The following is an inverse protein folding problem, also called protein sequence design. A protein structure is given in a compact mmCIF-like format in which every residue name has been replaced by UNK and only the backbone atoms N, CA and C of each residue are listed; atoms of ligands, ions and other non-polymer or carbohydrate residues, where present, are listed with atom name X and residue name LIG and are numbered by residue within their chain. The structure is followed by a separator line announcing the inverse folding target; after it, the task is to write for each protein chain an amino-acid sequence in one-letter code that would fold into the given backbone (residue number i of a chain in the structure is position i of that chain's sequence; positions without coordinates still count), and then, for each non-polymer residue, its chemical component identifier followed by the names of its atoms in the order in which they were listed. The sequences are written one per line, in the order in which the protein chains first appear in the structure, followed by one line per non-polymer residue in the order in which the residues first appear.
data_IF_370260674597
#
_entry.id   IF_370260674597
#
_cell.length_a   1.000
_cell.length_b   1.000
_cell.length_c   1.000
_cell.angle_alpha   90.00
_cell.angle_beta   90.00
_cell.angle_gamma   90.00
#
_symmetry.space_group_name_H-M   'P 1'
#
loop_
_entity.id
_entity.type
_entity.pdbx_description
1 polymer ?
#
# COMPACT_ATOMS: atom_id res chain seq x y z
N UNK A 1 21.32 -15.58 8.84
CA UNK A 1 20.52 -14.89 9.71
C UNK A 1 18.83 -15.66 9.67
N UNK A 2 18.92 -15.37 10.67
CA UNK A 2 16.78 -16.21 10.45
C UNK A 2 16.40 -14.56 10.00
N UNK A 3 15.21 -15.09 9.43
CA UNK A 3 14.44 -13.88 9.03
C UNK A 3 13.59 -13.65 10.38
N UNK A 4 13.19 -12.50 10.14
CA UNK A 4 12.65 -11.52 11.76
C UNK A 4 11.43 -11.09 11.30
N UNK A 5 10.14 -11.33 11.80
CA UNK A 5 9.30 -10.29 11.27
C UNK A 5 8.54 -9.08 12.10
N UNK A 6 8.02 -8.48 11.57
CA UNK A 6 7.67 -7.20 12.28
C UNK A 6 6.55 -7.64 12.35
N UNK A 7 6.25 -6.43 13.95
CA UNK A 7 4.55 -6.73 14.85
C UNK A 7 3.94 -5.73 14.10
N UNK A 8 2.50 -6.35 14.37
CA UNK A 8 2.04 -4.86 13.64
C UNK A 8 0.41 -5.29 14.92
N UNK A 9 -0.55 -4.43 14.55
CA UNK A 9 -2.12 -4.14 15.28
C UNK A 9 -2.08 -5.61 15.34
N UNK A 10 -2.92 -5.96 16.29
CA UNK A 10 -3.35 -7.51 17.63
C UNK A 10 -2.47 -8.17 17.33
N UNK A 11 -0.93 -8.16 17.58
CA UNK A 11 -0.12 -8.79 18.14
C UNK A 11 -0.49 -8.83 19.25
N UNK A 12 0.07 -10.50 19.78
CA UNK A 12 -0.41 -10.64 21.18
C UNK A 12 0.83 -10.89 22.27
N UNK A 13 0.90 -10.19 23.27
CA UNK A 13 1.62 -9.85 24.22
C UNK A 13 1.80 -11.27 25.58
N UNK A 14 2.05 -10.89 26.00
CA UNK A 14 2.23 -11.78 27.43
C UNK A 14 3.62 -11.38 28.72
N UNK A 15 3.00 -11.33 29.68
CA UNK A 15 4.00 -10.72 30.75
C UNK A 15 4.51 -11.90 31.66
N UNK A 16 5.95 -11.95 32.00
CA UNK A 16 6.10 -13.12 32.68
C UNK A 16 5.40 -12.94 34.11
N UNK A 17 4.94 -12.17 34.47
CA UNK A 17 4.80 -12.23 36.09
C UNK A 17 3.00 -12.23 35.73
N UNK A 18 2.07 -12.00 34.54
CA UNK A 18 0.49 -12.04 34.34
C UNK A 18 0.44 -13.38 34.19
N UNK A 19 -0.83 -13.93 34.09
CA UNK A 19 -1.11 -15.43 34.08
C UNK A 19 -2.14 -15.01 32.67
N UNK A 20 -2.72 -14.17 32.16
CA UNK A 20 -3.53 -14.09 30.80
C UNK A 20 -2.78 -13.42 29.33
N UNK A 21 -2.69 -13.57 28.25
CA UNK A 21 -2.31 -12.93 27.10
C UNK A 21 -3.37 -11.58 27.01
N UNK A 22 -2.71 -10.14 26.19
CA UNK A 22 -3.50 -9.13 25.70
C UNK A 22 -2.83 -8.87 24.44
N UNK A 23 -3.97 -8.49 23.67
CA UNK A 23 -3.30 -7.98 21.84
C UNK A 23 -2.51 -6.23 21.77
N UNK A 24 -1.61 -6.01 21.53
CA UNK A 24 -1.42 -5.16 21.21
C UNK A 24 -1.93 -4.21 20.67
N UNK A 25 -2.33 -2.67 20.54
CA UNK A 25 -3.04 -1.39 20.25
C UNK A 25 -2.26 -0.74 19.81
N UNK A 26 -1.69 -0.21 18.29
CA UNK A 26 -0.94 0.42 17.45
C UNK A 26 -1.79 2.12 17.63
N UNK A 27 -1.54 2.86 18.32
CA UNK A 27 -2.31 4.14 18.03
C UNK A 27 -1.84 5.61 17.94
N UNK A 28 -0.35 5.37 17.87
CA UNK A 28 0.69 6.37 17.63
C UNK A 28 0.49 6.83 15.64
N UNK A 29 0.50 5.80 15.08
CA UNK A 29 0.53 6.23 13.55
C UNK A 29 -0.42 5.68 12.91
N UNK A 30 -0.68 6.08 11.74
CA UNK A 30 -1.64 6.24 10.44
C UNK A 30 -1.17 5.80 9.24
N UNK A 31 0.01 5.41 9.05
CA UNK A 31 0.60 5.04 7.59
C UNK A 31 1.10 4.15 7.09
N UNK A 32 1.78 3.51 8.06
CA UNK A 32 2.85 2.82 8.23
C UNK A 32 1.66 1.13 8.16
N UNK A 33 1.41 0.53 7.52
CA UNK A 33 0.76 -0.91 7.16
C UNK A 33 1.77 -2.05 6.69
N UNK A 34 1.09 -3.71 7.16
CA UNK A 34 2.16 -4.55 6.63
C UNK A 34 1.46 -5.23 5.85
N UNK A 35 1.87 -5.64 5.24
CA UNK A 35 1.40 -6.83 3.86
C UNK A 35 -0.37 -6.42 3.45
N UNK A 36 -0.79 -5.18 3.19
CA UNK A 36 -1.57 -4.48 2.63
C UNK A 36 -1.59 -3.39 1.71
N UNK A 37 -2.37 -3.88 0.95
CA UNK A 37 -2.49 -2.54 -0.12
C UNK A 37 -3.31 -1.25 -0.04
N UNK A 38 -4.83 -1.59 0.98
CA UNK A 38 -5.15 -0.58 1.44
C UNK A 38 -5.54 -0.52 2.89
N UNK A 39 -5.40 0.51 3.77
CA UNK A 39 -5.65 0.64 4.51
C UNK A 39 -6.58 0.09 5.87
N UNK A 40 -6.75 -1.20 6.32
CA UNK A 40 -7.62 -2.04 6.95
C UNK A 40 -7.69 -2.00 8.23
N UNK A 41 -6.41 -3.09 8.62
CA UNK A 41 -6.24 -3.22 10.28
C UNK A 41 -4.53 -3.27 10.50
N UNK A 42 -3.73 -3.51 9.75
CA UNK A 42 -2.65 -4.25 10.19
C UNK A 42 -1.16 -3.17 10.09
N UNK A 43 -1.50 -1.97 10.90
CA UNK A 43 -0.98 -1.03 11.54
C UNK A 43 0.70 -1.69 11.93
N UNK A 44 2.02 -1.28 11.32
CA UNK A 44 3.44 -1.57 12.02
C UNK A 44 3.02 -0.98 13.65
N UNK A 45 3.46 -1.53 14.53
CA UNK A 45 3.97 -1.12 16.10
C UNK A 45 5.49 -0.97 16.10
N UNK A 46 5.41 0.27 17.13
CA UNK A 46 6.76 1.07 17.26
C UNK A 46 6.95 1.24 18.43
N UNK A 47 8.55 1.79 18.60
CA UNK A 47 8.85 2.05 19.97
C UNK A 47 7.82 3.15 20.10
N UNK A 48 7.67 3.86 19.55
CA UNK A 48 6.04 4.66 20.15
C UNK A 48 4.76 4.61 20.83
N UNK A 49 4.60 3.21 20.78
CA UNK A 49 3.49 2.80 21.48
C UNK A 49 3.81 2.00 23.01
N UNK A 50 3.77 3.25 23.50
CA UNK A 50 4.26 3.42 25.01
C UNK A 50 2.62 3.87 25.60
N UNK A 51 2.48 3.41 27.23
CA UNK A 51 1.40 3.70 28.28
C UNK A 51 -0.03 2.78 28.03
N UNK A 52 -0.75 3.27 27.75
CA UNK A 52 -2.11 2.17 27.70
C UNK A 52 -2.02 1.61 26.35
N UNK A 53 -1.56 0.61 26.06
CA UNK A 53 -2.04 0.50 24.32
C UNK A 53 -2.21 -0.57 24.00
N UNK A 54 -2.72 -1.89 25.43
CA UNK A 54 -3.20 -3.36 25.18
C UNK A 54 -4.72 -2.93 25.11
N UNK A 55 -5.46 -3.73 24.13
CA UNK A 55 -6.76 -3.95 24.09
C UNK A 55 -7.74 -4.28 25.46
N UNK A 56 -7.10 -4.50 26.53
CA UNK A 56 -7.76 -5.31 27.56
C UNK A 56 -6.82 -4.38 28.38
N UNK A 57 -6.31 -3.63 28.10
CA UNK A 57 -5.13 -3.19 29.28
C UNK A 57 -4.10 -3.80 30.34
N UNK A 58 -4.81 -5.78 30.22
CA UNK A 58 -4.14 -6.43 31.53
C UNK A 58 -3.77 -7.44 31.26
N UNK A 59 -2.74 -7.80 31.60
CA UNK A 59 -1.93 -9.37 31.79
C UNK A 59 -2.86 -10.40 32.32
N UNK A 60 -4.16 -10.13 33.19
CA UNK A 60 -4.50 -10.75 34.26
C UNK A 60 -4.06 -10.16 35.58
N UNK A 61 -3.42 -11.00 36.49
CA UNK A 61 -3.10 -10.84 37.76
C UNK A 61 -1.47 -10.85 37.66
N UNK A 62 -1.03 -10.15 38.76
CA UNK A 62 0.20 -9.46 38.49
C UNK A 62 0.80 -10.31 39.79
N UNK A 63 1.88 -11.01 39.57
CA UNK A 63 2.62 -12.28 40.75
C UNK A 63 3.43 -10.75 41.80
N UNK A 64 3.76 -9.89 41.30
CA UNK A 64 5.17 -8.85 41.34
C UNK A 64 4.25 -8.03 42.52
N UNK A 65 2.29 -8.13 42.20
CA UNK A 65 1.85 -6.78 43.03
C UNK A 65 1.00 -8.11 44.12
N UNK A 66 1.54 -8.69 45.36
CA UNK A 66 0.76 -9.45 46.11
C UNK A 66 0.22 -8.90 47.38
N UNK A 67 -1.15 -9.42 47.78
CA UNK A 67 -1.47 -9.10 48.79
C UNK A 67 -1.58 -9.42 49.87
N UNK A 68 -2.10 -8.36 50.84
CA UNK A 68 -2.37 -9.35 52.86
C UNK A 68 -3.51 -9.98 52.87
N UNK A 69 -3.06 -11.34 52.79
CA UNK A 69 -4.30 -12.34 52.72
C UNK A 69 -4.40 -13.54 51.89
N UNK A 70 -3.12 -12.99 50.78
CA UNK A 70 -3.01 -14.42 49.79
C UNK A 70 -3.58 -13.79 48.36
N UNK A 71 -3.25 -14.38 46.99
CA UNK A 71 -3.60 -13.76 45.86
C UNK A 71 -2.46 -12.47 45.65
N UNK A 72 -2.85 -12.20 44.14
CA UNK A 72 -2.23 -10.95 43.60
C UNK A 72 -3.32 -9.57 43.15
N UNK A 73 -2.40 -8.42 42.80
CA UNK A 73 -3.44 -7.47 42.49
C UNK A 73 -3.59 -7.65 40.60
N UNK A 74 -5.12 -7.37 40.12
CA UNK A 74 -4.65 -7.10 38.56
C UNK A 74 -3.79 -6.37 38.01
N UNK A 75 -3.01 -6.81 36.76
CA UNK A 75 -2.15 -5.85 35.96
C UNK A 75 -2.36 -4.80 35.50
N UNK A 76 -2.02 -3.86 35.97
CA UNK A 76 -1.95 -2.54 34.89
C UNK A 76 -0.91 -2.89 34.18
N UNK A 77 -1.01 -2.93 32.29
CA UNK A 77 -0.67 -2.95 31.60
C UNK A 77 0.29 -1.89 30.59
N UNK A 78 0.70 -1.26 31.55
CA UNK A 78 1.67 0.50 31.48
C UNK A 78 2.97 -0.08 30.41
N UNK A 79 3.07 0.43 29.19
CA UNK A 79 4.59 0.21 28.98
C UNK A 79 5.31 0.95 29.04
N UNK A 80 6.42 1.19 29.25
CA UNK A 80 7.16 2.88 29.28
C UNK A 80 8.44 2.40 28.72
N UNK A 81 9.14 1.43 27.68
CA UNK A 81 9.95 1.19 27.08
C UNK A 81 9.55 0.21 26.28
N UNK A 82 10.40 -0.16 24.92
CA UNK A 82 10.52 -1.17 24.12
C UNK A 82 11.79 -1.74 23.94
N UNK A 83 12.39 -2.41 23.80
CA UNK A 83 13.90 -2.92 23.68
C UNK A 83 13.90 -3.86 22.06
N UNK A 84 14.78 -3.78 21.77
CA UNK A 84 14.91 -5.17 20.43
C UNK A 84 14.14 -4.56 19.24
N UNK A 85 13.96 -3.16 19.14
CA UNK A 85 13.20 -3.00 18.13
C UNK A 85 14.67 -2.43 17.04
N UNK A 86 13.75 -2.47 15.76
CA UNK A 86 14.91 -2.38 14.26
C UNK A 86 15.51 -1.18 14.12
N UNK A 87 16.54 -0.19 14.42
CA UNK A 87 17.13 0.79 14.85
C UNK A 87 17.34 1.51 12.94
N UNK A 88 17.54 0.75 12.11
CA UNK A 88 17.99 1.35 11.03
C UNK A 88 16.83 1.96 10.32
N UNK A 89 15.31 1.61 10.37
CA UNK A 89 14.36 2.42 10.51
C UNK A 89 13.67 3.10 11.45
N UNK A 90 13.08 4.07 11.21
CA UNK A 90 12.51 5.50 11.85
C UNK A 90 11.27 5.94 10.85
N UNK A 91 10.12 5.56 11.28
CA UNK A 91 8.54 6.27 11.02
C UNK A 91 8.41 7.54 11.22
N UNK A 92 8.33 8.91 10.63
CA UNK A 92 8.45 10.36 10.45
C UNK A 92 7.26 10.61 11.69
N UNK A 93 6.63 10.02 11.35
CA UNK A 93 5.17 10.22 11.96
C UNK A 93 5.27 10.32 13.79
N UNK A 94 5.73 9.38 14.23
CA UNK A 94 5.81 9.22 15.59
C UNK A 94 6.85 8.97 16.28
N UNK A 95 8.45 9.34 15.48
CA UNK A 95 9.96 8.95 15.69
C UNK A 95 10.10 7.57 16.55
N UNK A 96 9.24 6.54 15.50
CA UNK A 96 9.22 5.41 16.36
C UNK A 96 10.21 4.22 15.44
N UNK A 97 11.04 3.38 16.17
CA UNK A 97 11.37 2.04 15.42
C UNK A 97 10.33 1.15 15.50
N UNK A 98 10.28 0.53 14.14
CA UNK A 98 9.51 -0.41 13.88
C UNK A 98 9.83 -2.16 14.73
N UNK A 99 8.96 -2.45 15.51
CA UNK A 99 9.03 -3.60 16.45
C UNK A 99 9.46 -5.24 15.79
N UNK A 100 9.91 -5.99 16.43
CA UNK A 100 10.65 -7.18 15.94
C UNK A 100 9.57 -8.27 16.87
N UNK A 101 9.56 -9.44 16.50
CA UNK A 101 8.84 -10.77 16.93
C UNK A 101 9.80 -10.89 18.21
N UNK A 102 11.10 -10.43 18.52
CA UNK A 102 11.75 -10.39 19.98
C UNK A 102 12.35 -9.05 20.49
N UNK A 103 11.06 -8.29 19.93
CA UNK A 103 11.36 -7.22 20.52
C UNK A 103 10.64 -7.16 22.08
N UNK A 104 11.02 -6.45 23.54
CA UNK A 104 10.67 -7.10 24.51
C UNK A 104 9.87 -5.37 24.86
N UNK A 105 8.71 -5.08 26.37
CA UNK A 105 8.51 -3.89 27.10
C UNK A 105 8.80 -4.37 28.57
N UNK A 106 9.26 -2.95 28.72
CA UNK A 106 9.28 -2.76 30.25
C UNK A 106 7.82 -2.12 31.11
N UNK A 107 7.04 -2.80 31.81
CA UNK A 107 6.27 -2.12 33.32
C UNK A 107 6.73 -1.78 34.39
N UNK A 108 6.43 -0.81 35.00
CA UNK A 108 6.97 -0.26 36.26
C UNK A 108 7.01 -0.97 36.97
N UNK A 109 6.26 -1.93 36.91
CA UNK A 109 6.07 -2.85 38.53
C UNK A 109 6.59 -4.28 38.00
N UNK A 110 6.86 -5.09 36.69
CA UNK A 110 7.86 -6.11 36.42
C UNK A 110 9.01 -5.91 36.15
N UNK A 111 9.32 -4.36 36.01
CA UNK A 111 10.78 -3.86 35.88
C UNK A 111 11.40 -4.48 34.05
N UNK A 112 12.30 -3.94 33.82
CA UNK A 112 12.96 -4.27 32.69
C UNK A 112 12.72 -5.20 31.51
N UNK A 113 11.91 -5.17 30.79
CA UNK A 113 11.90 -6.33 29.21
C UNK A 113 10.48 -7.67 29.90
N UNK A 114 10.17 -7.05 31.10
CA UNK A 114 9.14 -7.99 31.67
C UNK A 114 7.95 -8.60 30.66
N UNK A 115 7.78 -8.19 29.33
CA UNK A 115 6.39 -8.10 27.95
C UNK A 115 7.45 -8.61 27.41
N UNK A 116 6.81 -10.09 26.95
CA UNK A 116 7.37 -10.33 25.85
C UNK A 116 6.61 -10.75 24.50
N UNK A 117 6.41 -10.50 23.05
CA UNK A 117 5.43 -10.57 22.34
C UNK A 117 6.04 -12.41 21.74
N UNK A 118 4.46 -12.97 21.78
CA UNK A 118 4.45 -14.38 22.01
C UNK A 118 3.60 -14.73 20.01
N UNK A 119 3.00 -13.38 19.94
CA UNK A 119 2.52 -13.30 18.19
C UNK A 119 2.68 -12.69 17.91
N UNK A 120 3.68 -11.94 16.61
CA UNK A 120 3.69 -11.11 16.06
C UNK A 120 2.39 -10.23 15.24
N UNK A 121 1.03 -11.02 15.29
CA UNK A 121 0.23 -10.28 14.87
C UNK A 121 -0.07 -10.46 13.16
N UNK A 122 0.94 -10.59 12.67
CA UNK A 122 0.94 -10.57 10.99
C UNK A 122 0.01 -12.02 10.74
N UNK A 123 -1.20 -12.03 9.74
CA UNK A 123 -1.75 -13.66 8.98
C UNK A 123 -1.36 -13.72 7.87
N UNK A 124 -0.49 -14.57 7.66
CA UNK A 124 0.18 -14.98 6.38
C UNK A 124 -1.29 -15.15 5.31
N UNK A 125 -1.28 -14.10 4.66
CA UNK A 125 -1.56 -14.34 3.66
C UNK A 125 -1.17 -14.27 2.60
N UNK A 126 -2.13 -15.74 1.44
CA UNK A 126 -1.23 -15.75 0.71
C UNK A 126 -1.59 -14.58 -0.61
N UNK A 127 -0.76 -14.27 -1.42
CA UNK A 127 -0.81 -13.07 -2.01
C UNK A 127 -0.92 -13.30 -3.51
N UNK A 128 -0.99 -12.74 -4.93
CA UNK A 128 -0.86 -13.19 -5.86
C UNK A 128 0.63 -13.14 -6.42
N UNK A 129 1.16 -12.80 -5.92
CA UNK A 129 2.82 -12.23 -5.50
C UNK A 129 3.70 -13.63 -4.95
N UNK A 130 2.98 -14.22 -3.78
CA UNK A 130 3.01 -15.74 -3.54
C UNK A 130 2.48 -16.98 -4.34
N UNK A 131 1.56 -17.01 -4.52
CA UNK A 131 1.27 -17.69 -5.95
C UNK A 131 2.23 -17.84 -6.85
N UNK A 132 2.10 -16.64 -7.54
CA UNK A 132 3.44 -16.50 -8.75
C UNK A 132 4.29 -17.49 -8.45
N UNK A 133 5.45 -16.92 -7.28
CA UNK A 133 6.08 -17.21 -7.03
C UNK A 133 6.77 -18.77 -6.58
N UNK A 134 5.40 -19.71 -6.12
CA UNK A 134 5.16 -20.82 -5.77
C UNK A 134 5.63 -21.60 -6.61
N UNK A 135 6.19 -22.60 -6.58
CA UNK A 135 6.56 -23.82 -7.41
C UNK A 135 5.66 -24.26 -7.91
N UNK A 136 5.28 -24.25 -8.84
CA UNK A 136 3.80 -25.02 -9.45
C UNK A 136 3.68 -26.86 -9.38
N UNK A 137 4.84 -27.21 -9.62
CA UNK A 137 4.66 -28.78 -9.42
C UNK A 137 3.96 -29.10 -7.77
N UNK A 138 4.68 -28.08 -6.88
CA UNK A 138 4.37 -28.25 -5.38
C UNK A 138 3.13 -28.01 -5.44
N UNK A 139 2.20 -26.96 -6.04
CA UNK A 139 1.34 -26.54 -5.93
C UNK A 139 -0.09 -27.56 -6.17
N UNK A 140 0.41 -27.55 -7.42
CA UNK A 140 -0.59 -29.44 -8.05
C UNK A 140 -0.60 -30.08 -7.41
N UNK A 141 0.65 -30.51 -6.42
CA UNK A 141 0.37 -31.90 -4.79
C UNK A 141 -0.65 -31.31 -4.21
N UNK A 142 -0.56 -29.88 -3.54
CA UNK A 142 -1.13 -29.36 -2.25
C UNK A 142 -2.79 -29.43 -3.05
N UNK A 143 -2.62 -28.53 -4.25
CA UNK A 143 -4.65 -28.48 -4.57
C UNK A 143 -4.43 -28.92 -6.26
N UNK A 144 -4.49 -29.80 -6.25
CA UNK A 144 -4.76 -30.72 -7.72
C UNK A 144 -5.96 -30.44 -8.78
N UNK A 145 -6.86 -29.88 -8.15
CA UNK A 145 -7.61 -29.47 -8.56
C UNK A 145 -8.00 -27.87 -9.31
N UNK A 146 -6.47 -27.46 -8.67
CA UNK A 146 -6.54 -25.51 -9.57
C UNK A 146 -5.39 -26.26 -10.15
N UNK A 147 -5.44 -25.92 -11.36
CA UNK A 147 -4.49 -25.57 -12.53
C UNK A 147 -3.21 -24.58 -12.29
N UNK A 148 -2.32 -24.36 -11.77
CA UNK A 148 -1.43 -23.69 -11.26
C UNK A 148 -0.72 -22.96 -12.73
N UNK A 149 0.01 -23.52 -13.28
CA UNK A 149 0.03 -23.64 -14.47
C UNK A 149 -0.64 -22.29 -15.52
N UNK A 150 -1.67 -22.66 -15.38
CA UNK A 150 -2.97 -21.35 -16.26
C UNK A 150 -3.10 -20.52 -15.07
N UNK A 151 -3.25 -20.44 -14.09
CA UNK A 151 -3.36 -19.33 -13.24
C UNK A 151 -2.20 -18.19 -13.31
N UNK A 152 -0.90 -18.87 -12.81
CA UNK A 152 0.46 -18.03 -13.20
C UNK A 152 0.11 -17.20 -14.72
N UNK A 153 -0.72 -17.57 -15.93
CA UNK A 153 -0.23 -16.79 -16.80
C UNK A 153 -2.20 -16.11 -16.94
N UNK A 154 -2.63 -15.92 -16.20
CA UNK A 154 -3.49 -14.68 -16.28
C UNK A 154 -3.66 -13.21 -15.57
N UNK A 155 -2.34 -13.31 -15.07
CA UNK A 155 -2.04 -11.97 -14.19
C UNK A 155 -1.42 -11.17 -15.92
N UNK A 156 -1.07 -12.14 -16.76
CA UNK A 156 -0.53 -11.36 -18.29
C UNK A 156 -2.21 -10.83 -18.59
N UNK A 157 -3.08 -11.41 -18.39
CA UNK A 157 -4.59 -11.42 -18.82
C UNK A 157 -5.31 -9.96 -18.32
N UNK A 158 -4.41 -10.05 -16.80
CA UNK A 158 -5.10 -9.06 -16.15
C UNK A 158 -4.84 -7.11 -16.12
N UNK A 159 -4.32 -7.23 -16.83
CA UNK A 159 -3.53 -5.98 -17.45
C UNK A 159 -5.26 -5.55 -18.29
N UNK A 160 -5.65 -4.75 -17.37
CA UNK A 160 -7.00 -4.04 -17.80
C UNK A 160 -6.59 -3.30 -18.70
N UNK A 161 -6.83 -3.15 -19.97
CA UNK A 161 -6.32 -1.62 -21.00
C UNK A 161 -6.80 -1.06 -20.59
N UNK A 162 -6.36 0.31 -19.55
CA UNK A 162 -7.00 1.46 -19.21
C UNK A 162 -6.18 3.07 -20.09
N UNK A 163 -6.95 3.61 -20.60
CA UNK A 163 -6.85 4.89 -21.27
C UNK A 163 -6.97 5.72 -19.08
N UNK A 164 -5.88 6.38 -19.04
CA UNK A 164 -6.05 7.14 -17.69
C UNK A 164 -6.35 8.53 -17.74
N UNK A 165 -5.81 9.40 -18.50
CA UNK A 165 -6.12 10.63 -18.86
C UNK A 165 -5.83 11.35 -20.14
N UNK A 166 -6.26 12.04 -20.25
CA UNK A 166 -5.17 12.82 -21.34
C UNK A 166 -5.90 14.15 -21.42
N UNK A 167 -4.32 15.56 -21.57
CA UNK A 167 -5.10 16.40 -21.65
C UNK A 167 -4.10 17.20 -22.96
N UNK A 168 -4.24 18.66 -22.92
CA UNK A 168 -3.43 19.34 -23.88
C UNK A 168 -2.55 20.78 -23.10
N UNK A 169 -1.50 20.77 -23.92
CA UNK A 169 -0.13 21.63 -23.42
C UNK A 169 -0.25 22.43 -24.80
N UNK A 170 0.62 23.72 -24.73
CA UNK A 170 1.01 24.38 -25.69
C UNK A 170 2.37 23.90 -26.20
N UNK A 171 3.05 23.92 -26.54
CA UNK A 171 4.58 23.99 -26.86
C UNK A 171 5.47 23.91 -26.49
N UNK A 172 5.25 24.56 -25.14
CA UNK A 172 5.86 25.55 -23.80
C UNK A 172 6.02 24.88 -22.74
N UNK A 173 4.87 23.55 -23.20
CA UNK A 173 4.20 23.26 -21.54
C UNK A 173 3.14 23.05 -20.87
N UNK A 174 2.72 24.52 -21.14
CA UNK A 174 1.41 25.36 -20.52
C UNK A 174 -0.18 24.37 -21.02
N UNK A 175 -0.69 23.67 -19.49
CA UNK A 175 -1.87 23.11 -19.82
C UNK A 175 -2.53 24.09 -20.18
N UNK A 176 -3.75 23.47 -20.70
CA UNK A 176 -4.63 24.59 -21.87
C UNK A 176 -6.49 24.10 -21.32
N UNK A 177 -6.76 24.80 -20.07
CA UNK A 177 -7.71 23.90 -19.51
C UNK A 177 -9.13 24.37 -20.17
N UNK A 178 -9.16 25.62 -20.89
CA UNK A 178 -10.67 26.22 -21.10
C UNK A 178 -11.16 26.62 -22.24
N UNK A 179 -9.91 27.25 -23.19
CA UNK A 179 -10.42 28.24 -24.17
C UNK A 179 -9.25 27.57 -25.58
N UNK A 180 -9.27 27.24 -26.07
CA UNK A 180 -8.15 26.46 -27.20
C UNK A 180 -7.97 27.28 -28.37
N UNK A 181 -9.46 28.02 -28.52
CA UNK A 181 -9.61 28.56 -29.66
C UNK A 181 -8.66 30.08 -29.82
N UNK A 182 -7.79 30.12 -28.94
CA UNK A 182 -6.76 30.76 -28.93
C UNK A 182 -5.74 30.62 -29.31
N UNK A 183 -5.51 29.50 -29.56
CA UNK A 183 -4.52 28.50 -30.53
C UNK A 183 -4.46 27.95 -31.82
N UNK A 184 -5.77 28.80 -32.27
CA UNK A 184 -6.22 28.59 -33.90
C UNK A 184 -5.01 29.10 -34.55
N UNK A 185 -3.91 28.31 -35.60
CA UNK A 185 -3.28 28.41 -36.43
C UNK A 185 -1.69 28.38 -35.94
N UNK A 186 -1.77 27.35 -34.59
CA UNK A 186 -0.24 27.13 -33.76
C UNK A 186 -1.03 25.19 -33.31
N UNK A 187 0.32 24.70 -33.43
CA UNK A 187 0.59 23.66 -32.61
C UNK A 187 0.67 23.30 -31.41
N UNK A 188 -0.28 22.70 -30.89
CA UNK A 188 -0.40 22.10 -29.44
C UNK A 188 0.30 20.42 -29.30
N UNK A 189 0.20 20.15 -28.02
CA UNK A 189 0.71 18.77 -27.76
C UNK A 189 -0.54 17.96 -26.96
N UNK A 190 -0.84 16.64 -27.32
CA UNK A 190 -2.03 16.03 -26.34
C UNK A 190 -0.88 15.26 -25.76
N UNK A 191 -1.17 15.12 -24.37
CA UNK A 191 -0.56 13.95 -23.73
C UNK A 191 -1.56 13.07 -23.41
N UNK A 192 -1.35 11.78 -23.63
CA UNK A 192 -2.24 10.55 -23.65
C UNK A 192 -1.37 9.65 -22.23
N UNK A 193 -2.13 9.71 -21.30
CA UNK A 193 -1.58 8.68 -20.51
C UNK A 193 -2.42 6.88 -20.13
N UNK A 194 -1.66 6.03 -20.64
CA UNK A 194 -2.45 4.74 -20.86
C UNK A 194 -1.25 4.06 -20.22
N UNK A 195 -2.50 2.89 -19.15
CA UNK A 195 -1.81 1.65 -18.92
C UNK A 195 -2.07 0.37 -19.44
N UNK A 196 -0.82 -0.23 -20.18
CA UNK A 196 -0.88 -1.70 -20.63
C UNK A 196 -1.80 -1.56 -22.09
N UNK A 197 -1.66 -0.56 -22.87
CA UNK A 197 -2.05 -0.63 -24.50
C UNK A 197 -1.00 -0.32 -25.00
N UNK A 198 0.01 -0.80 -24.60
CA UNK A 198 1.44 -0.47 -25.65
C UNK A 198 1.35 -1.35 -26.87
N UNK A 199 1.39 -1.31 -28.07
CA UNK A 199 0.95 -2.04 -29.51
C UNK A 199 -0.36 -2.22 -29.70
N UNK A 200 -1.21 -1.52 -29.02
CA UNK A 200 -3.08 -1.64 -29.18
C UNK A 200 -3.11 -0.37 -29.83
N UNK A 201 -4.11 -0.37 -30.47
CA UNK A 201 -4.82 0.43 -31.37
C UNK A 201 -6.06 1.31 -30.42
N UNK A 202 -5.94 2.75 -30.43
CA UNK A 202 -6.93 3.95 -29.97
C UNK A 202 -7.72 4.30 -30.48
N UNK A 203 -8.89 5.25 -30.03
CA UNK A 203 -9.53 6.36 -30.87
C UNK A 203 -9.74 7.06 -29.79
N UNK A 204 -8.74 8.35 -30.33
CA UNK A 204 -9.53 9.33 -28.91
C UNK A 204 -10.17 10.51 -29.52
N UNK A 205 -11.50 10.66 -28.86
CA UNK A 205 -12.32 11.67 -29.34
C UNK A 205 -11.80 12.96 -28.57
N UNK A 206 -11.64 13.73 -28.99
CA UNK A 206 -11.23 15.19 -28.21
C UNK A 206 -12.29 16.45 -28.48
N UNK A 207 -13.52 15.84 -29.30
CA UNK A 207 -15.28 16.34 -29.32
C UNK A 207 -15.27 17.89 -29.04
N UNK A 208 -14.48 18.83 -30.34
CA UNK A 208 -14.68 20.34 -29.83
C UNK A 208 -16.12 21.11 -30.92
N UNK A 209 -16.39 21.83 -30.80
CA UNK A 209 -17.35 22.41 -31.70
C UNK A 209 -16.88 23.93 -32.49
N UNK A 210 -15.53 24.09 -32.18
CA UNK A 210 -15.17 24.89 -32.64
C UNK A 210 -13.96 25.67 -33.42
N UNK A 211 -12.83 24.41 -33.43
CA UNK A 211 -11.77 23.96 -34.29
C UNK A 211 -11.46 22.66 -34.00
N UNK A 212 -11.07 22.53 -35.73
CA UNK A 212 -10.75 21.23 -36.19
C UNK A 212 -8.94 21.04 -35.40
N UNK A 213 -8.79 19.56 -35.33
CA UNK A 213 -7.47 19.17 -35.55
C UNK A 213 -6.76 18.22 -36.44
N UNK A 214 -5.56 18.75 -36.94
CA UNK A 214 -4.92 18.39 -38.26
C UNK A 214 -4.03 17.62 -37.40
N UNK A 215 -3.83 16.23 -37.78
CA UNK A 215 -2.72 14.90 -37.14
C UNK A 215 -1.90 15.43 -38.57
N UNK A 216 -0.38 14.88 -38.36
CA UNK A 216 0.29 14.44 -39.71
C UNK A 216 -0.08 15.82 -40.88
N UNK A 217 -0.92 16.49 -41.45
CA UNK A 217 -1.17 17.34 -42.37
C UNK A 217 -2.56 16.83 -42.92
N UNK A 218 -3.48 15.82 -41.87
CA UNK A 218 -5.17 15.52 -42.11
C UNK A 218 -5.66 15.99 -41.31
N UNK A 219 -7.01 16.82 -41.19
CA UNK A 219 -8.18 16.91 -40.68
C UNK A 219 -8.51 15.46 -40.31
N UNK A 220 -9.10 15.91 -39.26
CA UNK A 220 -9.13 14.66 -37.78
C UNK A 220 -11.05 14.93 -38.60
N UNK A 221 -11.66 13.95 -38.40
CA UNK A 221 -13.29 13.52 -39.06
C UNK A 221 -13.63 13.28 -37.67
N UNK A 222 -14.80 14.76 -36.82
CA UNK A 222 -14.97 15.05 -35.78
C UNK A 222 -13.90 15.03 -34.54
N UNK A 223 -13.15 15.51 -34.42
CA UNK A 223 -12.03 15.64 -33.87
C UNK A 223 -11.64 13.98 -33.34
N UNK A 224 -11.87 13.15 -33.93
CA UNK A 224 -11.33 11.48 -33.57
C UNK A 224 -9.85 11.05 -34.24
N UNK A 225 -9.18 11.04 -33.45
CA UNK A 225 -7.97 10.41 -33.79
C UNK A 225 -8.52 9.10 -33.43
N UNK A 226 -8.19 8.36 -35.27
CA UNK A 226 -8.68 6.69 -35.10
C UNK A 226 -7.32 6.25 -35.40
N UNK A 227 -7.27 4.88 -35.23
CA UNK A 227 -6.25 3.74 -35.12
C UNK A 227 -5.06 4.42 -34.45
N UNK A 228 -5.03 4.92 -33.49
CA UNK A 228 -3.28 5.75 -32.81
C UNK A 228 -2.97 4.41 -32.77
N UNK A 229 -1.37 3.74 -32.62
CA UNK A 229 -1.07 2.66 -31.90
C UNK A 229 0.38 3.45 -30.57
N UNK A 230 -0.26 2.61 -30.07
CA UNK A 230 0.29 3.50 -28.42
C UNK A 230 1.76 2.52 -28.89
N UNK A 231 2.70 3.47 -28.19
CA UNK A 231 3.82 2.68 -28.44
C UNK A 231 4.97 2.95 -27.11
N UNK A 232 3.84 3.90 -26.16
CA UNK A 232 4.76 3.96 -24.50
C UNK A 232 3.26 4.34 -23.96
N UNK A 233 3.34 3.99 -22.34
CA UNK A 233 2.56 4.98 -21.55
C UNK A 233 2.05 5.81 -21.11
N UNK A 234 2.84 6.85 -21.65
CA UNK A 234 2.54 8.44 -21.98
C UNK A 234 3.11 9.11 -23.62
N UNK A 235 1.98 9.28 -24.25
CA UNK A 235 2.21 9.47 -25.66
C UNK A 235 2.10 10.99 -25.52
N UNK A 236 3.12 11.27 -26.03
CA UNK A 236 2.74 12.86 -26.92
C UNK A 236 2.71 13.37 -28.18
N UNK A 237 1.48 13.56 -28.42
CA UNK A 237 0.72 13.91 -29.79
C UNK A 237 1.53 15.13 -30.29
N UNK A 238 1.68 15.76 -31.41
CA UNK A 238 1.68 17.28 -31.60
C UNK A 238 0.97 17.24 -32.74
N UNK A 239 -0.44 18.24 -32.66
CA UNK A 239 -1.84 18.61 -33.37
C UNK A 239 -1.86 20.01 -33.83
N UNK A 240 -2.15 20.28 -34.99
CA UNK A 240 -2.45 21.78 -35.28
C UNK A 240 -3.92 22.09 -35.31
N UNK A 241 -3.90 23.27 -35.23
CA UNK A 241 -5.64 23.50 -34.80
C UNK A 241 -5.72 24.56 -36.20
N UNK A 242 -7.20 24.40 -36.57
CA UNK A 242 -7.66 24.94 -37.36
C UNK A 242 -8.57 25.68 -36.98
N UNK A 243 -9.74 26.52 -37.70
CA UNK A 243 -10.79 26.93 -36.97
C UNK A 243 -12.24 26.46 -38.26
N UNK A 244 -12.85 25.70 -37.58
CA UNK A 244 -14.14 25.03 -38.22
C UNK A 244 -14.64 25.98 -38.90
N UNK A 245 -15.12 26.16 -40.06
CA UNK A 245 -15.65 26.58 -41.22
C UNK A 245 -17.52 26.14 -41.28
#
# INVERSE_FOLDING_TARGET
MSQKHLVCQGATCQCQFGNAPDKLKVLTQTKAFINEEEPQEKLVATTADIGATFEKNTFGLCQMQPLPGGGYKPCQAMVTQWSGAYENVTYEENNGHPLLEDSKATCPIGGKDCISIINHGQVAEITNRNLHSADPIKMDMINPFMDFATFRNQKEMSKTPKLIDYYITDVEGNRIESDITNYIGDKIIVHIETQDLINDRININMNNKFIDFIYKGEKLEKDTLKNYEITKNHEEIELFIEKEY
#
